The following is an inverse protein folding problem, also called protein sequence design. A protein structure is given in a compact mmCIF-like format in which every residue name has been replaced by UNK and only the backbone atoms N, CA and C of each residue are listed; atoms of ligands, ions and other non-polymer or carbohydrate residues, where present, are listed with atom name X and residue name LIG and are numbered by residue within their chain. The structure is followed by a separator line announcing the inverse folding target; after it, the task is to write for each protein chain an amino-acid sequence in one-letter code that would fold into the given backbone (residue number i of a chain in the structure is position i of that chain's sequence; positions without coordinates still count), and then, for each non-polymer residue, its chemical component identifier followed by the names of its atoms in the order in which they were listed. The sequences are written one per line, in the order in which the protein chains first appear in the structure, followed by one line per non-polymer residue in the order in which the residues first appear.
data_IF_375109095929
#
_entry.id   IF_375109095929
#
_cell.length_a   1.000
_cell.length_b   1.000
_cell.length_c   1.000
_cell.angle_alpha   90.00
_cell.angle_beta   90.00
_cell.angle_gamma   90.00
#
_symmetry.space_group_name_H-M   'P 1'
#
loop_
_entity.id
_entity.type
_entity.pdbx_description
1 polymer ?
#
# COMPACT_ATOMS: atom_id res chain seq x y z
N UNK A 1 -0.85 4.64 -15.98
CA UNK A 1 -0.01 4.33 -14.65
C UNK A 1 0.56 3.21 -14.47
N UNK A 2 1.54 2.53 -13.72
CA UNK A 2 1.46 1.35 -12.94
C UNK A 2 0.48 1.29 -12.68
N UNK A 3 -0.10 -0.01 -11.85
CA UNK A 3 -1.47 -0.57 -10.48
C UNK A 3 -2.58 0.55 -10.72
N UNK A 4 -3.11 1.50 -11.55
CA UNK A 4 -3.83 2.50 -11.95
C UNK A 4 -5.44 1.26 -11.85
N UNK A 5 -6.21 1.58 -10.74
CA UNK A 5 -7.32 0.94 -11.02
C UNK A 5 -8.22 1.81 -12.27
N UNK A 6 -8.71 1.31 -13.51
CA UNK A 6 -9.43 1.74 -14.09
C UNK A 6 -11.15 1.82 -14.27
N UNK A 7 -11.59 0.59 -13.78
CA UNK A 7 -12.42 -0.09 -13.82
C UNK A 7 -12.93 -1.19 -12.50
N UNK A 8 -13.60 -1.13 -12.01
CA UNK A 8 -14.37 -2.17 -10.75
C UNK A 8 -15.51 -2.78 -11.53
N UNK A 9 -15.20 -3.60 -11.76
CA UNK A 9 -16.63 -5.08 -12.63
C UNK A 9 -17.15 -4.33 -13.57
N UNK A 10 -15.99 -4.37 -14.64
CA UNK A 10 -16.29 -3.39 -15.75
C UNK A 10 -16.70 -1.76 -15.83
N UNK A 11 -16.88 -1.15 -14.69
CA UNK A 11 -17.32 0.52 -14.43
C UNK A 11 -16.54 1.11 -14.17
N UNK A 12 -16.59 2.45 -14.48
CA UNK A 12 -15.88 3.55 -13.66
C UNK A 12 -16.39 4.13 -12.81
N UNK A 13 -16.99 3.64 -12.23
CA UNK A 13 -17.79 4.44 -11.20
C UNK A 13 -18.38 3.39 -10.41
N UNK A 14 -18.03 3.47 -9.34
CA UNK A 14 -18.90 2.23 -7.84
C UNK A 14 -20.28 2.04 -8.18
N UNK A 15 -20.86 3.16 -7.67
CA UNK A 15 -22.30 3.32 -7.77
C UNK A 15 -22.94 3.24 -6.62
N UNK A 16 -22.04 3.20 -5.61
CA UNK A 16 -22.51 3.08 -3.98
C UNK A 16 -22.39 4.61 -3.43
N UNK A 17 -22.03 5.14 -4.05
CA UNK A 17 -21.62 6.48 -2.71
C UNK A 17 -22.32 7.65 -4.02
N UNK A 18 -22.55 9.27 -3.49
CA UNK A 18 -23.41 9.96 -4.11
C UNK A 18 -23.08 10.06 -4.98
N UNK A 19 -24.00 10.26 -5.92
CA UNK A 19 -24.01 10.36 -7.70
C UNK A 19 -23.06 11.21 -7.99
N UNK A 20 -21.97 11.26 -9.30
CA UNK A 20 -21.74 12.62 -9.86
C UNK A 20 -20.21 13.17 -8.61
N UNK A 21 -20.20 12.33 -7.16
CA UNK A 21 -18.90 12.87 -6.43
C UNK A 21 -17.85 11.97 -6.74
N UNK A 22 -16.61 12.63 -6.39
CA UNK A 22 -15.47 11.95 -6.40
C UNK A 22 -15.62 10.85 -5.85
N UNK A 23 -16.55 10.57 -4.51
CA UNK A 23 -16.76 9.22 -3.81
C UNK A 23 -17.10 7.73 -4.71
N UNK A 24 -17.76 8.39 -5.68
CA UNK A 24 -18.14 7.16 -6.18
C UNK A 24 -17.73 6.66 -7.58
N UNK A 25 -16.54 7.48 -7.78
CA UNK A 25 -15.22 7.21 -9.12
C UNK A 25 -14.66 6.35 -8.42
N UNK A 26 -14.38 5.10 -9.07
CA UNK A 26 -13.29 4.04 -9.36
C UNK A 26 -12.06 5.26 -9.61
N UNK A 27 -11.14 4.77 -8.54
CA UNK A 27 -9.82 5.73 -8.26
C UNK A 27 -8.51 5.09 -7.55
N UNK A 28 -7.71 5.33 -7.45
CA UNK A 28 -6.74 4.50 -6.68
C UNK A 28 -5.76 3.95 -7.45
N UNK A 29 -4.75 3.05 -6.27
CA UNK A 29 -3.40 2.16 -7.44
C UNK A 29 -4.31 0.85 -6.45
N UNK A 30 -3.93 -0.53 -7.15
CA UNK A 30 -4.50 -1.59 -6.60
C UNK A 30 -2.90 -1.78 -5.44
N UNK A 31 -3.13 -2.33 -4.34
CA UNK A 31 -2.24 -2.45 -3.54
C UNK A 31 -1.03 -3.36 -3.51
N UNK A 32 -0.88 -4.22 -4.45
CA UNK A 32 -0.27 -5.03 -4.82
C UNK A 32 0.67 -4.11 -6.04
N UNK A 33 0.97 -2.98 -6.19
CA UNK A 33 1.29 -2.56 -7.35
C UNK A 33 1.27 -1.10 -7.31
N UNK A 34 2.45 -0.32 -7.04
CA UNK A 34 2.56 1.37 -7.14
C UNK A 34 3.24 1.31 -8.36
N UNK A 35 3.45 2.47 -8.21
CA UNK A 35 4.28 3.52 -9.00
C UNK A 35 5.56 3.81 -8.81
N UNK A 36 6.92 3.62 -9.68
CA UNK A 36 7.89 3.59 -8.95
C UNK A 36 8.88 5.14 -8.98
N UNK A 37 9.60 5.66 -7.94
CA UNK A 37 10.56 6.81 -7.75
C UNK A 37 9.52 6.80 -6.89
N UNK A 38 8.71 6.79 -5.40
CA UNK A 38 8.12 6.88 -4.57
C UNK A 38 8.89 8.44 -3.88
N UNK A 39 8.06 9.82 -4.16
CA UNK A 39 8.51 10.56 -3.35
C UNK A 39 8.24 10.44 -1.48
N UNK A 40 8.13 11.22 -0.16
CA UNK A 40 8.02 11.46 0.73
C UNK A 40 7.06 12.32 1.05
N UNK A 41 6.52 13.44 -0.21
CA UNK A 41 5.70 14.28 -0.09
C UNK A 41 4.41 13.55 -1.10
N UNK A 42 4.46 12.33 -2.07
CA UNK A 42 3.50 11.69 -2.63
C UNK A 42 2.06 11.26 -1.60
N UNK A 43 1.16 11.46 -1.68
CA UNK A 43 -0.33 10.78 -1.24
C UNK A 43 -0.25 9.60 -2.20
N UNK A 44 -0.76 8.54 -1.81
CA UNK A 44 -0.78 7.31 -2.61
C UNK A 44 -2.63 7.08 -1.97
N UNK A 45 -3.20 6.99 -2.93
CA UNK A 45 -4.06 6.45 -3.03
C UNK A 45 -4.51 4.82 -3.34
N UNK A 46 -5.20 4.53 -2.45
CA UNK A 46 -5.16 2.51 -2.39
C UNK A 46 -6.44 2.43 -2.75
N UNK A 47 -6.88 1.25 -3.63
CA UNK A 47 -8.10 0.69 -3.83
C UNK A 47 -8.14 -0.48 -3.42
N UNK A 48 -8.78 -0.68 -2.13
CA UNK A 48 -9.28 -2.03 -1.95
C UNK A 48 -10.73 -2.51 -1.81
N UNK A 49 -11.08 -3.15 -2.81
CA UNK A 49 -12.49 -3.76 -3.39
C UNK A 49 -13.61 -4.07 -1.93
N UNK A 50 -12.73 -4.58 -0.48
CA UNK A 50 -13.18 -4.80 0.36
C UNK A 50 -13.71 -3.86 1.22
N UNK A 51 -12.94 -2.20 1.16
CA UNK A 51 -13.13 -1.16 1.19
C UNK A 51 -13.98 -0.72 1.41
N UNK A 52 -14.73 -0.90 -0.32
CA UNK A 52 -15.59 -0.27 -0.92
C UNK A 52 -15.27 1.57 -1.19
N UNK A 53 -14.36 2.07 -0.40
CA UNK A 53 -14.20 2.99 -1.31
C UNK A 53 -12.28 3.08 -1.21
N UNK A 54 -12.04 4.09 -1.97
CA UNK A 54 -9.96 4.09 -2.04
C UNK A 54 -10.28 4.95 -0.82
N UNK A 55 -8.81 4.57 -0.12
CA UNK A 55 -8.12 5.45 1.09
C UNK A 55 -6.66 5.87 0.71
N UNK A 56 -6.50 7.01 1.06
CA UNK A 56 -5.22 7.90 1.15
C UNK A 56 -4.33 7.24 2.30
N UNK A 57 -3.09 7.22 1.62
CA UNK A 57 -2.03 7.17 2.62
C UNK A 57 -0.51 8.19 2.29
N UNK A 58 -0.41 8.67 3.58
CA UNK A 58 0.65 9.76 3.23
C UNK A 58 2.26 8.64 4.35
N UNK A 59 3.19 9.53 3.66
CA UNK A 59 4.22 8.81 4.01
C UNK A 59 4.29 9.14 6.02
N UNK A 60 5.34 7.96 6.90
CA UNK A 60 4.92 8.51 8.23
C UNK A 60 7.08 8.20 8.22
N UNK A 61 7.65 7.79 7.82
CA UNK A 61 9.20 7.25 8.20
C UNK A 61 9.67 6.25 6.92
N UNK A 62 11.04 6.36 7.07
CA UNK A 62 11.81 5.80 6.60
C UNK A 62 11.80 3.96 7.54
N UNK A 63 11.87 3.35 7.04
CA UNK A 63 12.02 1.51 7.13
C UNK A 63 12.86 0.79 6.79
N UNK A 64 13.27 -0.12 6.79
CA UNK A 64 14.15 -1.37 6.45
C UNK A 64 13.94 -2.68 6.45
N UNK A 65 14.03 -3.53 5.59
CA UNK A 65 13.59 -5.03 5.95
C UNK A 65 14.41 -5.91 5.22
N UNK A 66 15.64 -6.55 5.94
CA UNK A 66 16.58 -7.33 5.55
C UNK A 66 17.58 -6.44 4.47
N UNK A 67 17.60 -5.29 5.02
CA UNK A 67 18.34 -4.21 4.73
C UNK A 67 18.43 -3.83 2.97
N UNK A 68 16.69 -3.80 2.51
CA UNK A 68 16.29 -3.23 1.85
C UNK A 68 16.00 -2.01 2.44
N UNK A 69 15.81 -1.07 2.07
CA UNK A 69 15.30 0.08 2.12
C UNK A 69 13.58 0.76 1.93
N UNK A 70 12.92 1.03 2.66
CA UNK A 70 11.44 1.14 2.55
C UNK A 70 11.10 2.39 2.96
N UNK A 71 10.10 2.80 2.19
CA UNK A 71 9.31 4.02 2.79
C UNK A 71 7.62 3.77 3.66
N UNK A 72 7.46 3.78 4.62
CA UNK A 72 6.59 3.39 5.46
C UNK A 72 5.17 4.04 5.09
N UNK A 73 3.86 4.23 4.27
CA UNK A 73 2.94 4.85 4.17
C UNK A 73 1.82 4.52 5.73
N UNK A 74 0.79 5.55 5.80
CA UNK A 74 0.02 5.00 6.91
C UNK A 74 -1.25 5.96 6.42
N UNK A 75 -2.63 5.38 6.67
CA UNK A 75 -3.59 6.43 6.41
C UNK A 75 -3.70 7.68 7.30
N UNK A 76 -3.80 8.69 7.33
CA UNK A 76 -4.10 10.02 7.97
C UNK A 76 -5.00 9.26 9.11
N UNK A 77 -5.13 10.10 10.05
CA UNK A 77 -5.63 10.19 10.93
C UNK A 77 -7.26 10.08 11.40
N UNK A 78 -7.39 11.03 9.72
CA UNK A 78 -8.98 11.63 9.58
C UNK A 78 -9.26 10.83 8.56
N UNK A 79 -8.69 9.40 7.74
CA UNK A 79 -8.64 9.28 6.83
C UNK A 79 -9.83 8.60 6.85
N UNK A 80 -10.54 7.92 7.48
CA UNK A 80 -11.89 7.43 8.04
C UNK A 80 -12.60 8.52 8.86
N UNK A 81 -12.16 9.96 8.77
CA UNK A 81 -13.04 11.29 9.66
C UNK A 81 -14.20 11.13 8.88
N UNK A 82 -15.32 11.40 10.09
CA UNK A 82 -17.04 12.18 9.44
C UNK A 82 -16.28 14.02 9.14
N UNK A 83 -17.32 14.12 8.39
CA UNK A 83 -17.20 15.72 7.64
C UNK A 83 -17.76 16.56 8.89
N UNK A 84 -18.93 15.92 10.17
CA UNK A 84 -19.31 16.38 10.68
C UNK A 84 -18.40 16.77 12.04
N UNK A 85 -17.30 16.00 11.97
CA UNK A 85 -16.88 16.20 13.35
C UNK A 85 -16.37 17.28 13.87
N UNK A 86 -16.47 17.56 15.63
CA UNK A 86 -16.24 18.82 15.58
C UNK A 86 -14.64 19.11 15.91
N UNK A 87 -14.20 17.89 16.33
CA UNK A 87 -12.80 17.59 16.29
C UNK A 87 -12.29 18.13 14.94
N UNK A 88 -11.23 19.22 14.61
CA UNK A 88 -10.77 19.51 13.59
C UNK A 88 -9.66 18.15 12.83
N UNK A 89 -9.26 17.81 14.37
CA UNK A 89 -7.74 16.67 13.74
C UNK A 89 -8.30 15.52 12.78
N UNK A 90 -10.20 14.56 13.87
CA UNK A 90 -10.64 13.75 12.74
C UNK A 90 -11.24 14.36 11.61
N UNK A 91 -12.06 15.43 12.04
CA UNK A 91 -12.87 15.95 10.74
C UNK A 91 -12.02 15.62 9.53
N UNK A 92 -12.62 15.39 8.49
CA UNK A 92 -12.34 15.04 7.16
C UNK A 92 -13.69 15.54 6.13
N UNK A 93 -13.25 16.81 5.60
CA UNK A 93 -15.15 17.60 4.43
C UNK A 93 -14.54 16.48 3.41
N UNK A 94 -13.81 16.09 3.19
CA UNK A 94 -13.51 15.22 1.70
C UNK A 94 -14.70 13.90 1.68
N UNK A 95 -14.68 13.37 2.66
CA UNK A 95 -15.59 12.16 3.00
C UNK A 95 -17.14 12.77 3.14
N UNK A 96 -17.45 13.71 2.91
CA UNK A 96 -18.87 13.84 2.73
C UNK A 96 -20.22 13.36 2.06
N UNK A 97 -18.98 13.25 0.72
CA UNK A 97 -19.90 12.33 -0.53
C UNK A 97 -19.68 10.51 -0.13
N UNK A 98 -19.23 10.41 1.11
CA UNK A 98 -19.79 8.45 1.49
C UNK A 98 -20.60 9.14 2.50
N UNK A 99 -21.03 9.66 3.30
CA UNK A 99 -22.33 9.81 3.38
C UNK A 99 -23.90 10.22 3.27
N UNK A 100 -24.28 9.38 3.20
CA UNK A 100 -25.89 9.28 2.26
C UNK A 100 -26.99 10.19 3.20
N UNK A 101 -26.55 11.03 3.67
CA UNK A 101 -27.65 12.01 5.07
C UNK A 101 -28.85 12.06 3.93
N UNK A 102 -29.80 11.67 3.34
CA UNK A 102 -31.16 11.76 2.71
C UNK A 102 -31.78 11.05 2.51
N UNK A 103 -31.19 9.36 2.50
CA UNK A 103 -31.82 8.12 2.19
C UNK A 103 -32.29 7.27 3.88
N UNK A 104 -32.23 8.20 4.68
CA UNK A 104 -32.65 7.66 5.78
C UNK A 104 -31.28 7.10 6.47
N UNK A 105 -29.65 7.66 6.61
CA UNK A 105 -29.00 7.46 6.53
C UNK A 105 -28.43 8.32 7.35
N UNK A 106 -27.79 8.11 9.14
CA UNK A 106 -27.08 9.19 9.81
C UNK A 106 -25.82 8.68 9.24
N UNK A 107 -24.90 9.99 9.35
CA UNK A 107 -23.63 9.83 9.43
C UNK A 107 -23.10 9.46 10.57
N UNK A 108 -21.84 8.07 10.32
CA UNK A 108 -21.42 7.88 11.70
C UNK A 108 -20.68 8.86 12.48
N UNK A 109 -20.11 9.19 13.66
CA UNK A 109 -19.02 9.81 14.09
C UNK A 109 -17.76 9.04 13.42
N UNK A 110 -16.47 10.07 13.86
CA UNK A 110 -15.13 10.01 12.60
C UNK A 110 -14.78 8.49 13.06
N UNK A 111 -13.76 7.84 12.69
CA UNK A 111 -13.28 6.08 12.51
C UNK A 111 -14.45 5.31 12.07
N UNK A 112 -15.58 5.78 11.61
CA UNK A 112 -16.54 4.88 10.95
C UNK A 112 -17.18 4.99 10.06
N UNK A 113 -17.33 4.24 9.32
CA UNK A 113 -18.72 4.38 8.02
C UNK A 113 -19.31 2.98 7.86
N UNK A 114 -20.55 3.10 6.88
CA UNK A 114 -21.59 2.67 6.78
C UNK A 114 -21.22 1.40 5.43
N UNK A 115 -20.89 0.19 5.64
CA UNK A 115 -20.73 -0.26 4.28
C UNK A 115 -22.19 -0.81 3.88
N UNK A 116 -23.47 -0.34 4.35
CA UNK A 116 -24.39 -0.34 3.40
C UNK A 116 -24.95 -0.11 2.19
N UNK A 117 -24.18 0.91 1.90
CA UNK A 117 -24.30 1.71 0.36
C UNK A 117 -23.54 0.23 -0.54
N UNK A 118 -22.41 -0.27 -0.39
CA UNK A 118 -21.64 -1.09 -1.46
C UNK A 118 -22.13 -2.83 -1.05
N UNK A 119 -23.01 -3.68 0.11
CA UNK A 119 -23.40 -4.17 0.34
C UNK A 119 -24.96 -4.65 0.36
N UNK A 120 -25.47 -3.62 -0.64
CA UNK A 120 -27.04 -3.63 -0.48
C UNK A 120 -27.69 -4.91 -0.93
N UNK A 121 -26.69 -5.47 -1.72
CA UNK A 121 -27.56 -6.89 -2.38
C UNK A 121 -27.61 -8.22 -0.93
N UNK A 122 -27.14 -7.85 -0.23
CA UNK A 122 -27.21 -8.32 1.27
C UNK A 122 -28.52 -7.85 2.23
N UNK A 123 -28.57 -6.49 2.19
CA UNK A 123 -29.05 -5.56 3.15
C UNK A 123 -28.30 -5.86 4.64
N UNK A 124 -27.56 -5.99 4.92
CA UNK A 124 -26.79 -5.83 6.22
C UNK A 124 -26.18 -4.44 6.85
N UNK A 125 -25.92 -4.70 7.99
CA UNK A 125 -26.42 -3.27 8.60
C UNK A 125 -24.76 -3.41 8.91
N UNK A 126 -23.87 -3.48 7.98
CA UNK A 126 -22.53 -3.42 8.15
C UNK A 126 -21.70 -1.98 8.19
N UNK A 127 -21.02 -2.07 9.23
CA UNK A 127 -19.91 -0.75 9.14
C UNK A 127 -18.59 -1.51 9.19
N UNK A 128 -17.80 -0.61 8.98
CA UNK A 128 -16.05 -0.65 8.78
C UNK A 128 -15.45 0.27 9.29
N UNK A 129 -14.37 -0.07 10.51
CA UNK A 129 -13.58 0.61 10.98
C UNK A 129 -12.50 0.18 10.56
N UNK A 130 -11.53 0.99 11.48
CA UNK A 130 -9.91 0.56 12.22
C UNK A 130 -10.20 -0.75 13.11
N UNK A 131 -9.35 -1.75 13.67
CA UNK A 131 -9.21 -3.08 14.66
C UNK A 131 -9.34 -1.86 16.21
N UNK A 132 -10.16 -2.68 16.92
CA UNK A 132 -10.20 -2.20 18.19
C UNK A 132 -11.12 -0.63 18.34
N UNK A 133 -11.17 -0.26 17.01
CA UNK A 133 -11.99 1.50 16.85
C UNK A 133 -10.73 2.24 17.04
N UNK A 134 -9.36 1.65 16.61
CA UNK A 134 -8.56 2.53 16.66
C UNK A 134 -8.54 3.77 15.90
N UNK A 135 -8.05 5.10 16.17
CA UNK A 135 -8.62 6.43 15.10
C UNK A 135 -9.63 6.82 15.38
N UNK A 136 -10.63 6.04 15.87
CA UNK A 136 -12.11 6.40 15.96
C UNK A 136 -12.77 7.38 17.03
N UNK A 137 -13.87 7.93 16.90
CA UNK A 137 -14.50 8.84 17.95
C UNK A 137 -14.42 7.56 19.57
N UNK A 138 -13.81 8.21 20.83
CA UNK A 138 -13.78 7.41 22.37
C UNK A 138 -15.16 7.14 22.21
N UNK A 139 -16.55 7.22 21.72
CA UNK A 139 -18.06 7.03 22.10
C UNK A 139 -18.02 5.45 21.94
N UNK A 140 -17.16 4.88 20.76
CA UNK A 140 -17.29 3.72 20.36
C UNK A 140 -16.60 2.62 21.14
N UNK A 141 -15.91 3.09 22.11
CA UNK A 141 -15.28 2.47 22.89
C UNK A 141 -15.93 2.39 24.09
N UNK A 142 -17.13 3.26 24.61
CA UNK A 142 -18.12 3.25 25.65
C UNK A 142 -19.41 2.01 25.37
N UNK A 143 -19.25 1.73 24.22
CA UNK A 143 -20.40 1.11 24.08
C UNK A 143 -19.74 -0.25 23.77
N UNK A 144 -18.78 -0.72 24.21
CA UNK A 144 -18.28 -2.36 24.32
C UNK A 144 -17.18 -2.83 25.01
N UNK A 145 -17.29 -3.35 26.08
CA UNK A 145 -16.52 -4.37 26.91
C UNK A 145 -15.05 -4.92 26.28
N UNK A 146 -14.01 -4.51 26.37
CA UNK A 146 -13.29 -5.30 25.92
C UNK A 146 -12.14 -4.80 25.00
N UNK A 147 -12.23 -3.81 24.40
CA UNK A 147 -11.57 -3.15 23.36
C UNK A 147 -10.51 -2.09 23.67
N UNK A 148 -9.57 -2.38 23.18
CA UNK A 148 -7.83 -1.86 23.61
C UNK A 148 -6.97 -1.43 22.23
N UNK A 149 -7.73 -0.10 21.91
CA UNK A 149 -6.55 0.37 20.55
C UNK A 149 -5.94 0.48 20.44
N UNK A 150 -4.27 -0.33 19.71
CA UNK A 150 -2.82 -0.22 19.69
C UNK A 150 -2.66 0.21 18.40
N UNK A 151 -1.84 1.09 18.44
CA UNK A 151 -0.88 1.42 16.93
C UNK A 151 -0.22 0.78 16.58
N UNK A 152 0.33 -0.47 17.39
CA UNK A 152 1.33 -1.32 16.73
C UNK A 152 0.77 -2.76 16.68
N UNK A 153 -0.28 -2.61 16.42
CA UNK A 153 -1.30 -4.10 16.21
C UNK A 153 -2.80 -3.83 15.91
N UNK A 154 -3.37 -2.19 15.25
CA UNK A 154 -4.49 -2.11 14.85
C UNK A 154 -4.23 -0.90 13.89
N UNK A 155 -2.88 -0.45 13.48
CA UNK A 155 -2.36 0.19 12.42
C UNK A 155 -2.82 0.07 10.94
N UNK A 156 -3.36 0.15 9.98
CA UNK A 156 -2.80 -0.28 8.55
C UNK A 156 -1.73 0.89 8.30
N UNK A 157 -0.58 0.01 7.91
CA UNK A 157 0.69 0.69 7.23
C UNK A 157 0.81 -0.05 5.61
N UNK A 158 1.76 0.48 4.79
CA UNK A 158 2.24 -0.08 3.61
C UNK A 158 4.02 0.26 3.92
N UNK A 159 4.95 -0.79 3.50
CA UNK A 159 6.68 -0.44 3.50
C UNK A 159 7.26 -1.07 2.24
N UNK A 160 7.29 0.00 1.04
CA UNK A 160 7.16 0.14 -0.13
C UNK A 160 8.70 0.87 -0.47
N UNK A 161 9.19 -0.41 -1.28
CA UNK A 161 11.17 0.08 -2.10
C UNK A 161 10.38 1.51 -2.69
N UNK A 162 11.10 2.77 -2.46
CA UNK A 162 10.95 3.34 -3.14
C UNK A 162 11.18 3.81 -4.89
N UNK A 163 12.27 2.83 -5.07
CA UNK A 163 12.69 3.16 -6.36
C UNK A 163 11.97 2.59 -7.49
N UNK A 164 11.07 1.33 -7.34
CA UNK A 164 10.02 0.50 -7.94
C UNK A 164 9.00 0.80 -7.84
N UNK A 165 8.71 0.80 -6.47
CA UNK A 165 6.96 0.94 -6.03
C UNK A 165 6.22 -0.49 -5.98
N UNK A 166 7.31 -1.22 -5.37
CA UNK A 166 7.14 -2.31 -4.42
C UNK A 166 6.60 -2.67 -3.38
N UNK A 167 5.61 -3.18 -2.44
CA UNK A 167 5.68 -3.36 -1.58
C UNK A 167 6.42 -4.33 -0.74
N UNK A 168 7.19 -4.10 0.63
CA UNK A 168 7.88 -5.72 1.14
C UNK A 168 6.98 -5.76 1.95
N UNK A 169 6.29 -4.81 2.79
CA UNK A 169 5.04 -5.36 3.57
C UNK A 169 3.66 -4.68 3.23
N UNK A 170 2.40 -4.86 3.58
CA UNK A 170 1.40 -4.26 3.62
C UNK A 170 0.64 -5.19 4.43
N UNK A 171 0.34 -3.89 5.68
CA UNK A 171 -1.10 -4.38 6.70
C UNK A 171 -2.36 -4.09 6.39
N UNK A 172 -3.39 -3.72 5.48
CA UNK A 172 -4.62 -3.50 5.30
C UNK A 172 -5.08 -3.71 7.25
N UNK A 173 -5.31 -3.58 8.00
CA UNK A 173 -6.07 -4.12 9.25
C UNK A 173 -7.23 -3.50 9.32
N UNK A 174 -8.51 -4.09 9.30
CA UNK A 174 -10.09 -3.32 9.45
C UNK A 174 -10.62 -4.11 9.75
N UNK A 175 -12.10 -3.92 10.45
CA UNK A 175 -12.76 -4.36 11.59
C UNK A 175 -14.41 -4.24 11.12
N UNK A 176 -15.05 -4.73 10.41
CA UNK A 176 -16.73 -5.69 10.49
C UNK A 176 -17.35 -5.32 11.69
N UNK A 177 -18.30 -4.56 11.80
CA UNK A 177 -19.17 -4.37 12.77
C UNK A 177 -20.40 -4.76 12.04
N UNK A 178 -21.54 -4.25 13.14
CA UNK A 178 -22.55 -4.71 12.77
C UNK A 178 -23.21 -3.39 13.70
N UNK A 179 -24.43 -3.04 12.82
CA UNK A 179 -24.96 -2.23 13.65
C UNK A 179 -26.54 -2.08 13.72
N UNK A 180 -26.32 -2.51 15.27
CA UNK A 180 -27.26 -2.79 16.09
C UNK A 180 -28.18 -1.31 16.85
N UNK A 181 -29.37 -1.69 17.40
CA UNK A 181 -30.65 -0.87 18.44
C UNK A 181 -30.51 0.36 17.40
N UNK A 182 -31.37 0.58 16.20
CA UNK A 182 -31.93 1.33 15.14
C UNK A 182 -33.07 0.48 14.39
N UNK A 183 -33.22 -0.90 14.42
CA UNK A 183 -33.47 -1.97 13.14
C UNK A 183 -35.12 -2.49 13.64
N UNK A 184 -35.84 -2.05 13.11
CA UNK A 184 -37.06 -2.95 13.18
C UNK A 184 -37.63 -4.15 13.10
N UNK A 185 -36.58 -5.00 12.56
CA UNK A 185 -35.94 -6.36 12.15
C UNK A 185 -36.69 -7.30 13.28
N UNK A 186 -35.85 -7.35 14.57
CA UNK A 186 -36.70 -8.06 15.75
C UNK A 186 -36.83 -7.01 17.54
N UNK A 187 -38.08 -7.66 18.00
CA UNK A 187 -38.60 -7.18 18.59
C UNK A 187 -37.25 -6.94 19.99
N UNK A 188 -36.54 -7.97 20.05
CA UNK A 188 -35.50 -8.00 21.07
C UNK A 188 -34.63 -7.21 21.20
N UNK A 189 -34.28 -6.44 20.14
CA UNK A 189 -33.12 -5.53 19.85
C UNK A 189 -33.94 -4.16 19.62
N UNK A 190 -35.62 -3.98 19.64
CA UNK A 190 -35.69 -2.48 19.33
C UNK A 190 -35.22 -1.30 20.55
N UNK A 191 -35.42 -2.13 21.99
CA UNK A 191 -35.21 -1.66 23.07
C UNK A 191 -33.36 -0.62 23.95
N UNK A 192 -32.59 -1.63 22.40
CA UNK A 192 -30.96 -1.63 22.49
C UNK A 192 -30.69 -0.47 22.26
N UNK A 193 -29.32 0.53 23.20
CA UNK A 193 -29.11 1.77 22.58
C UNK A 193 -28.41 1.39 21.36
N UNK A 194 -28.30 2.32 19.96
CA UNK A 194 -27.84 2.29 18.54
C UNK A 194 -26.46 2.11 19.10
N UNK A 195 -25.74 0.86 18.83
CA UNK A 195 -24.30 0.62 18.99
C UNK A 195 -24.00 0.00 17.64
N UNK A 196 -22.74 0.35 17.49
CA UNK A 196 -21.80 0.05 16.53
C UNK A 196 -20.98 -1.57 17.44
N UNK A 197 -21.49 -2.76 17.15
CA UNK A 197 -20.98 -3.70 17.53
C UNK A 197 -19.53 -4.46 16.87
N UNK A 198 -18.69 -4.74 16.73
CA UNK A 198 -17.83 -5.31 15.86
C UNK A 198 -17.72 -7.05 16.63
N UNK A 199 -17.73 -7.81 15.20
CA UNK A 199 -17.84 -8.94 15.58
C UNK A 199 -16.38 -9.59 14.79
N UNK A 200 -15.37 -8.72 14.56
CA UNK A 200 -14.56 -9.42 13.26
C UNK A 200 -13.27 -8.45 12.70
N UNK A 201 -12.38 -8.13 13.37
CA UNK A 201 -11.27 -7.70 12.55
C UNK A 201 -10.50 -8.96 11.88
N UNK A 202 -9.94 -8.33 10.94
CA UNK A 202 -8.83 -8.92 9.95
C UNK A 202 -7.71 -8.04 9.31
N UNK A 203 -6.30 -9.08 8.64
CA UNK A 203 -5.71 -8.34 8.18
C UNK A 203 -5.53 -8.85 6.59
N UNK A 204 -5.67 -8.20 5.56
CA UNK A 204 -5.71 -8.40 4.26
C UNK A 204 -4.54 -7.98 3.73
N UNK A 205 -3.34 -8.99 4.05
CA UNK A 205 -2.02 -8.45 3.05
C UNK A 205 -1.07 -9.45 4.12
N UNK A 206 0.16 -8.80 3.22
CA UNK A 206 1.77 -9.69 4.58
C UNK A 206 2.15 -9.18 5.08
N UNK A 207 2.81 -9.85 5.80
CA UNK A 207 4.29 -9.43 6.46
C UNK A 207 5.40 -9.10 6.04
N UNK A 208 6.43 -8.64 6.42
CA UNK A 208 8.37 -8.69 6.10
C UNK A 208 8.36 -9.97 5.56
N UNK A 209 8.96 -10.23 4.46
CA UNK A 209 9.52 -11.29 3.56
C UNK A 209 10.34 -12.24 5.25
N UNK A 210 10.37 -12.86 4.83
CA UNK A 210 11.27 -14.35 4.69
C UNK A 210 12.79 -13.77 5.26
N UNK A 211 13.81 -13.99 5.07
CA UNK A 211 15.27 -14.15 4.98
C UNK A 211 15.72 -14.43 3.66
N UNK A 212 15.07 -15.34 3.34
CA UNK A 212 15.27 -15.97 1.91
C UNK A 212 14.80 -15.47 0.24
N UNK A 213 13.84 -14.82 1.26
CA UNK A 213 12.86 -14.26 -0.06
C UNK A 213 13.46 -12.94 -0.09
N UNK A 214 13.68 -12.12 0.80
CA UNK A 214 14.48 -11.06 1.06
C UNK A 214 15.65 -11.24 0.39
N UNK A 215 16.62 -12.06 0.36
CA UNK A 215 17.87 -12.20 -0.46
C UNK A 215 17.52 -12.46 -1.56
N UNK A 216 16.50 -13.30 -2.45
CA UNK A 216 16.33 -12.98 -3.62
C UNK A 216 15.57 -11.66 -4.25
N UNK A 217 14.77 -11.14 -3.37
CA UNK A 217 14.69 -10.01 -3.81
C UNK A 217 15.42 -8.94 -4.32
N UNK A 218 16.56 -8.64 -3.29
CA UNK A 218 17.79 -8.00 -3.27
C UNK A 218 18.41 -8.09 -4.24
N UNK A 219 18.85 -9.24 -4.32
CA UNK A 219 19.12 -9.63 -5.64
C UNK A 219 18.82 -9.32 -7.23
N UNK A 220 17.55 -9.73 -7.51
CA UNK A 220 16.76 -8.83 -8.42
C UNK A 220 16.72 -7.43 -8.27
N UNK A 221 16.71 -6.87 -7.63
CA UNK A 221 16.72 -5.46 -7.43
C UNK A 221 18.19 -4.51 -7.78
N UNK A 222 18.97 -5.18 -7.48
CA UNK A 222 20.39 -4.81 -7.86
C UNK A 222 21.05 -5.82 -9.27
N UNK A 223 20.37 -6.89 -9.60
CA UNK A 223 20.90 -7.19 -10.43
C UNK A 223 21.26 -6.46 -12.08
N UNK A 224 19.95 -5.56 -12.33
CA UNK A 224 20.30 -4.61 -13.86
C UNK A 224 21.27 -3.85 -13.29
N UNK A 225 21.52 -3.15 -12.49
CA UNK A 225 22.37 -2.16 -12.28
C UNK A 225 23.71 -2.97 -12.38
N UNK A 226 23.83 -4.18 -11.51
CA UNK A 226 25.23 -4.59 -11.21
C UNK A 226 26.06 -5.21 -11.96
N UNK A 227 24.91 -6.39 -12.74
CA UNK A 227 25.41 -7.16 -13.64
C UNK A 227 25.99 -6.57 -14.80
N UNK A 228 25.69 -6.15 -15.89
CA UNK A 228 26.18 -4.88 -16.46
C UNK A 228 27.43 -4.56 -16.33
N UNK A 229 27.60 -4.10 -15.24
CA UNK A 229 29.01 -3.68 -15.23
C UNK A 229 29.75 -4.40 -14.74
N UNK A 230 29.60 -5.48 -14.01
CA UNK A 230 30.41 -6.51 -13.72
C UNK A 230 30.34 -7.14 -15.31
N UNK A 231 29.78 -7.26 -16.53
CA UNK A 231 30.30 -8.23 -17.47
C UNK A 231 30.82 -7.44 -18.40
N UNK A 232 31.02 -5.73 -18.30
CA UNK A 232 31.39 -4.80 -18.86
C UNK A 232 33.16 -4.76 -18.01
N UNK A 233 33.35 -5.10 -16.70
CA UNK A 233 34.90 -4.96 -16.32
C UNK A 233 35.14 -6.69 -17.18
N UNK A 234 34.26 -7.01 -16.63
CA UNK A 234 35.11 -8.58 -17.35
C UNK A 234 35.68 -8.77 -18.67
N UNK A 235 34.66 -8.03 -19.54
CA UNK A 235 35.12 -8.02 -21.37
C UNK A 235 36.43 -7.28 -21.74
N UNK A 236 36.21 -5.47 -20.04
CA UNK A 236 37.57 -4.71 -20.62
C UNK A 236 38.75 -5.62 -20.18
N UNK A 237 38.63 -6.57 -19.04
CA UNK A 237 40.02 -7.09 -18.60
C UNK A 237 41.03 -8.33 -19.78
N UNK A 238 39.66 -8.72 -20.22
CA UNK A 238 39.77 -10.15 -21.10
C UNK A 238 40.19 -9.40 -22.71
N UNK A 239 39.62 -8.18 -22.71
CA UNK A 239 40.28 -7.14 -24.28
C UNK A 239 41.52 -6.39 -23.98
N UNK A 240 41.99 -6.28 -22.68
CA UNK A 240 43.15 -6.11 -22.12
C UNK A 240 44.08 -6.98 -22.43
N UNK A 241 43.90 -8.18 -21.94
CA UNK A 241 44.57 -9.47 -22.05
C UNK A 241 44.87 -9.77 -23.23
N UNK A 242 44.31 -9.49 -24.27
CA UNK A 242 44.50 -9.84 -25.55
C UNK A 242 44.98 -9.01 -26.38
N UNK A 243 45.15 -7.57 -26.16
CA UNK A 243 45.67 -6.21 -26.86
C UNK A 243 47.34 -6.41 -26.13
N UNK A 244 47.30 -6.93 -24.68
CA UNK A 244 48.77 -7.14 -24.16
C UNK A 244 49.70 -8.49 -24.87
N UNK A 245 48.98 -9.38 -25.02
CA UNK A 245 49.06 -10.14 -26.11
C UNK A 245 49.63 -10.52 -27.41
N UNK A 246 48.66 -9.18 -27.83
CA UNK A 246 49.07 -9.45 -29.47
C UNK A 246 50.47 -8.69 -29.43
N UNK A 247 50.53 -7.56 -28.78
CA UNK A 247 51.98 -6.22 -28.59
C UNK A 247 52.96 -7.06 -28.18
N UNK A 248 53.00 -8.47 -27.60
CA UNK A 248 53.92 -8.87 -27.22
C UNK A 248 54.12 -9.98 -28.28
N UNK A 249 53.26 -10.36 -28.76
CA UNK A 249 53.93 -11.31 -29.92
C UNK A 249 54.48 -10.47 -31.10
N UNK A 250 53.98 -9.19 -31.04
CA UNK A 250 54.58 -8.34 -32.42
C UNK A 250 55.85 -7.84 -32.04
N UNK A 251 56.05 -7.38 -30.87
CA UNK A 251 57.50 -7.43 -30.62
C UNK A 251 58.62 -8.46 -30.33
N UNK A 252 57.99 -9.52 -29.88
CA UNK A 252 58.86 -10.82 -30.33
C UNK A 252 58.90 -11.07 -31.33
N UNK A 253 58.12 -10.91 -32.15
CA UNK A 253 58.47 -11.26 -34.04
C UNK A 253 59.16 -10.12 -34.35
N UNK A 254 59.30 -8.84 -33.83
CA UNK A 254 60.11 -7.67 -34.52
C UNK A 254 61.76 -7.98 -34.09
N UNK A 255 61.96 -8.61 -33.09
CA UNK A 255 63.34 -8.92 -32.53
C UNK A 255 63.77 -9.95 -32.90
N UNK A 256 62.81 -11.21 -33.22
CA UNK A 256 63.42 -12.04 -33.78
C UNK A 256 63.79 -11.82 -35.12
N UNK A 257 62.91 -10.75 -36.03
CA UNK A 257 63.33 -10.88 -37.54
C UNK A 257 64.97 -9.63 -37.84
N UNK A 258 64.72 -8.96 -36.60
CA UNK A 258 65.94 -7.84 -36.40
C UNK A 258 67.43 -9.03 -35.85
N UNK A 259 67.08 -9.61 -35.42
CA UNK A 259 68.39 -10.77 -34.79
C UNK A 259 69.11 -11.71 -36.13
N UNK A 260 68.02 -11.87 -37.25
CA UNK A 260 68.40 -13.05 -38.54
C UNK A 260 69.09 -12.05 -39.42
N UNK A 261 68.97 -10.31 -39.28
CA UNK A 261 69.66 -9.32 -39.91
C UNK A 261 71.38 -9.28 -39.55
N UNK A 262 71.66 -9.49 -38.46
CA UNK A 262 72.89 -9.23 -37.85
C UNK A 262 73.98 -10.50 -37.78
N UNK A 263 73.47 -11.46 -38.72
CA UNK A 263 74.67 -12.18 -38.98
C UNK A 263 74.36 -12.26 -40.31
N UNK A 264 75.61 -11.84 -40.87
CA UNK A 264 76.02 -12.03 -42.66
C UNK A 264 76.88 -13.50 -42.46
N UNK A 265 76.58 -14.26 -43.61
CA UNK A 265 77.69 -15.44 -44.13
C UNK A 265 78.86 -14.87 -44.34
#
# INVERSE_FOLDING_TARGET
DKGKVLAYDGKTELGWWKKGSTCDKVRGQDSSTLPPSLARDMNLEIFIALMCRPIDLTYEKDTSHAGIPTYRFIPPINALGSHLDSNKTLQNPDNECYCLSGDNYECFKSGVYSMEPCKRDTNAPLALSYPHFYQADPSFLEGVEGLNPQKEKHEFYMDVVPEFGFPLAIRPRFQLNVVIGDVDIYDEVRDVKKTVLPFLWAQDGFDEPSEPMAEAIKFGLDAPQKLPMLISVVCFLIGALFILSSVTYFLYVKRVNSSDQIVPK
#
